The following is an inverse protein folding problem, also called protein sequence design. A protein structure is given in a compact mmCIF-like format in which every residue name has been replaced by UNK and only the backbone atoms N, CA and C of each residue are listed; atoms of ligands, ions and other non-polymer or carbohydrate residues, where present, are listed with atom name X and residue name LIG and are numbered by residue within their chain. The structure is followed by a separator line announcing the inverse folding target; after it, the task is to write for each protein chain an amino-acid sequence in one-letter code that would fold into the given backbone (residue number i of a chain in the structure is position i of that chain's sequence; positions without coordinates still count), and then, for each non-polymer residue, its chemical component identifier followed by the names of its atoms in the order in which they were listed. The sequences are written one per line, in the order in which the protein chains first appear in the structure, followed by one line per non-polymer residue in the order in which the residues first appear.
data_IF_981392501118
#
_entry.id   IF_981392501118
#
_cell.length_a   1.000
_cell.length_b   1.000
_cell.length_c   1.000
_cell.angle_alpha   90.00
_cell.angle_beta   90.00
_cell.angle_gamma   90.00
#
_symmetry.space_group_name_H-M   'P 1'
#
loop_
_entity.id
_entity.type
_entity.pdbx_description
1 polymer ?
#
# COMPACT_ATOMS: atom_id res chain seq x y z
N UNK A 1 8.36 44.91 44.89
CA UNK A 1 8.24 43.14 44.75
C UNK A 1 7.28 42.50 45.10
N UNK A 2 6.25 41.79 44.43
CA UNK A 2 5.50 40.28 44.64
C UNK A 2 6.21 39.13 44.07
N UNK A 3 6.37 38.44 45.01
CA UNK A 3 6.85 37.00 44.82
C UNK A 3 5.65 36.32 44.49
N UNK A 4 5.47 35.67 43.48
CA UNK A 4 4.64 35.07 43.07
C UNK A 4 4.58 33.50 43.91
N UNK A 5 3.97 32.89 45.05
CA UNK A 5 4.29 31.68 45.46
C UNK A 5 3.15 30.69 44.79
N UNK A 6 3.61 30.18 43.66
CA UNK A 6 3.22 29.17 43.11
C UNK A 6 2.68 28.15 44.30
N UNK A 7 1.60 27.47 44.73
CA UNK A 7 1.09 26.95 45.70
C UNK A 7 1.38 24.97 45.35
N UNK A 8 2.18 24.71 46.34
CA UNK A 8 2.66 23.17 46.15
C UNK A 8 1.96 22.40 45.72
N UNK A 9 0.71 22.73 45.57
CA UNK A 9 -0.34 21.38 45.10
C UNK A 9 -0.68 21.60 43.05
N UNK A 10 -0.26 22.85 42.54
CA UNK A 10 -0.09 23.30 41.21
C UNK A 10 0.85 22.76 40.49
N UNK A 11 2.20 22.31 41.36
CA UNK A 11 3.84 22.36 40.94
C UNK A 11 3.32 20.52 41.24
N UNK A 12 3.04 20.06 41.89
CA UNK A 12 2.82 18.35 42.08
C UNK A 12 1.90 17.81 40.89
N UNK A 13 0.79 18.67 40.79
CA UNK A 13 -0.26 18.37 39.51
C UNK A 13 0.21 17.97 38.64
N UNK A 14 0.81 19.55 38.14
CA UNK A 14 1.85 19.61 36.67
C UNK A 14 3.13 18.50 36.45
N UNK A 15 3.51 18.27 37.84
CA UNK A 15 4.44 17.14 37.75
C UNK A 15 4.15 15.82 37.20
N UNK A 16 3.03 15.12 37.88
CA UNK A 16 2.61 14.02 37.64
C UNK A 16 1.65 14.05 36.00
N UNK A 17 0.88 15.40 35.47
CA UNK A 17 0.97 15.39 34.44
C UNK A 17 1.99 15.17 33.20
N UNK A 18 2.83 15.92 33.74
CA UNK A 18 4.34 15.51 33.02
C UNK A 18 4.61 14.23 32.95
N UNK A 19 4.79 13.32 33.99
CA UNK A 19 4.86 11.63 34.38
C UNK A 19 4.31 11.33 33.52
N UNK A 20 2.82 11.49 33.37
CA UNK A 20 1.91 10.87 32.67
C UNK A 20 1.95 10.69 30.92
N UNK A 21 1.93 12.04 30.82
CA UNK A 21 3.10 12.47 29.24
C UNK A 21 3.83 11.52 28.60
N UNK A 22 4.98 11.56 29.77
CA UNK A 22 6.58 10.48 29.32
C UNK A 22 6.22 9.09 29.14
N UNK A 23 5.49 8.63 30.77
CA UNK A 23 4.23 7.44 29.92
C UNK A 23 3.94 6.65 28.87
N UNK A 24 3.13 7.71 28.53
CA UNK A 24 2.00 7.60 26.81
C UNK A 24 2.75 7.90 25.93
N UNK A 25 3.59 8.63 25.66
CA UNK A 25 4.69 9.20 24.59
C UNK A 25 5.45 7.88 24.30
N UNK A 26 6.00 7.26 25.09
CA UNK A 26 6.88 6.23 24.85
C UNK A 26 6.56 5.13 23.57
N UNK A 27 6.77 5.25 22.59
CA UNK A 27 6.38 4.18 21.30
C UNK A 27 6.42 2.55 22.00
N UNK A 28 5.17 2.31 22.67
CA UNK A 28 5.63 0.51 23.03
C UNK A 28 6.33 -0.03 21.73
N UNK A 29 7.65 -0.03 22.47
CA UNK A 29 8.45 -0.84 21.52
C UNK A 29 8.01 -2.29 21.97
N UNK A 30 7.20 -2.85 21.24
CA UNK A 30 6.92 -4.57 21.03
C UNK A 30 8.20 -4.81 20.39
N UNK A 31 9.09 -5.54 21.10
CA UNK A 31 9.96 -6.44 21.03
C UNK A 31 9.47 -7.79 20.61
N UNK A 32 9.01 -7.86 18.96
CA UNK A 32 8.69 -9.05 18.77
C UNK A 32 10.17 -9.88 18.46
N UNK A 33 10.46 -10.64 19.42
CA UNK A 33 11.73 -11.36 18.77
C UNK A 33 11.69 -12.42 18.12
N UNK A 34 11.35 -12.15 17.09
CA UNK A 34 11.47 -12.52 15.87
C UNK A 34 13.40 -12.60 15.66
N UNK A 35 13.89 -13.90 15.97
CA UNK A 35 15.77 -14.07 15.73
C UNK A 35 15.89 -13.80 14.39
N UNK A 36 16.46 -12.64 14.21
CA UNK A 36 17.21 -12.06 13.07
C UNK A 36 18.26 -12.94 12.93
N UNK A 37 18.95 -13.82 12.65
CA UNK A 37 19.91 -14.57 12.12
C UNK A 37 20.88 -13.30 11.31
N UNK A 38 21.93 -12.90 11.94
CA UNK A 38 22.32 -12.03 11.30
C UNK A 38 23.81 -12.48 10.87
N UNK A 39 23.73 -13.79 10.31
CA UNK A 39 25.51 -14.13 9.48
C UNK A 39 25.43 -12.98 8.53
N UNK A 40 26.21 -12.00 9.16
CA UNK A 40 27.22 -11.56 7.91
C UNK A 40 27.55 -12.03 7.23
N UNK A 41 27.03 -12.43 6.03
CA UNK A 41 27.57 -13.21 4.98
C UNK A 41 27.84 -12.10 3.77
N UNK A 42 29.15 -11.45 3.39
CA UNK A 42 28.99 -10.43 2.41
C UNK A 42 27.99 -10.42 1.84
N UNK A 43 26.72 -9.68 1.22
CA UNK A 43 25.95 -9.71 0.04
C UNK A 43 26.27 -9.75 -0.86
N UNK A 44 26.01 -11.25 -1.65
CA UNK A 44 26.16 -11.71 -2.89
C UNK A 44 25.32 -10.03 -3.92
N UNK A 45 25.75 -9.30 -4.74
CA UNK A 45 25.47 -8.53 -5.25
C UNK A 45 24.70 -9.04 -6.55
N UNK A 46 23.86 -9.71 -7.06
CA UNK A 46 22.71 -10.47 -7.24
C UNK A 46 21.60 -9.86 -7.04
N UNK A 47 21.17 -8.75 -7.95
CA UNK A 47 19.94 -8.12 -7.64
C UNK A 47 19.01 -8.53 -7.92
N UNK A 48 18.91 -9.84 -8.68
CA UNK A 48 17.67 -10.37 -9.82
C UNK A 48 18.22 -11.92 -8.62
N UNK A 49 16.96 -12.78 -7.85
CA UNK A 49 16.28 -13.87 -7.27
C UNK A 49 17.06 -14.92 -8.40
N UNK A 50 17.48 -16.18 -8.02
CA UNK A 50 18.01 -17.15 -8.27
C UNK A 50 16.67 -17.72 -9.36
N UNK A 51 15.50 -17.58 -8.90
CA UNK A 51 14.18 -18.17 -9.41
C UNK A 51 13.83 -16.98 -10.67
N UNK A 52 14.52 -16.42 -11.14
CA UNK A 52 14.10 -15.64 -12.69
C UNK A 52 14.84 -16.33 -13.54
N UNK A 53 14.63 -17.00 -14.84
CA UNK A 53 14.72 -17.80 -16.01
C UNK A 53 14.85 -16.32 -17.13
N UNK A 54 16.14 -16.74 -17.66
CA UNK A 54 16.14 -15.52 -19.20
C UNK A 54 15.99 -16.21 -20.35
N UNK A 55 15.20 -15.64 -21.45
CA UNK A 55 14.51 -16.49 -22.56
C UNK A 55 14.91 -14.98 -23.61
N UNK A 56 15.10 -15.73 -24.75
CA UNK A 56 15.62 -14.66 -26.01
C UNK A 56 17.29 -14.00 -25.86
N UNK A 57 17.29 -13.32 -26.24
CA UNK A 57 18.45 -12.57 -26.34
C UNK A 57 18.79 -11.97 -24.43
N UNK A 58 17.71 -11.95 -23.43
CA UNK A 58 17.85 -11.95 -22.14
C UNK A 58 19.17 -12.35 -22.27
N UNK A 59 20.49 -11.90 -21.07
CA UNK A 59 21.52 -12.08 -20.43
C UNK A 59 21.52 -11.15 -19.05
N UNK A 60 22.74 -11.55 -18.28
CA UNK A 60 23.32 -11.30 -17.45
C UNK A 60 24.24 -10.36 -17.51
N UNK A 61 24.55 -9.27 -17.12
CA UNK A 61 25.80 -8.56 -17.58
C UNK A 61 25.76 -7.93 -15.79
N UNK A 62 27.09 -6.83 -15.76
CA UNK A 62 27.75 -6.51 -14.49
C UNK A 62 27.76 -7.00 -13.15
N UNK A 63 28.41 -8.56 -13.82
CA UNK A 63 28.28 -9.54 -12.55
C UNK A 63 27.50 -10.05 -11.76
N UNK A 64 26.23 -9.84 -12.80
CA UNK A 64 24.98 -10.26 -12.29
C UNK A 64 23.91 -9.33 -11.68
N UNK A 65 24.55 -7.79 -11.65
CA UNK A 65 23.62 -6.68 -11.43
C UNK A 65 22.71 -5.82 -12.19
N UNK A 66 22.80 -6.53 -13.21
CA UNK A 66 21.81 -6.17 -14.60
C UNK A 66 21.09 -7.47 -15.44
N UNK A 67 20.20 -7.43 -15.35
CA UNK A 67 19.19 -8.13 -17.35
C UNK A 67 19.36 -6.94 -18.34
N UNK A 68 20.20 -7.47 -19.42
CA UNK A 68 20.02 -6.86 -20.65
C UNK A 68 18.94 -7.53 -20.87
N UNK A 69 17.92 -6.83 -21.17
CA UNK A 69 16.57 -7.59 -22.13
C UNK A 69 16.53 -7.48 -23.80
N UNK A 70 17.39 -6.60 -24.30
CA UNK A 70 18.05 -6.49 -25.87
C UNK A 70 19.26 -5.76 -25.89
N UNK A 71 19.98 -6.26 -26.89
CA UNK A 71 21.10 -5.47 -27.27
C UNK A 71 20.72 -4.35 -28.17
N UNK A 72 21.79 -3.63 -28.71
CA UNK A 72 21.88 -2.29 -29.02
C UNK A 72 21.74 -3.16 -31.07
N UNK A 73 21.22 -3.74 -30.92
CA UNK A 73 20.59 -4.80 -32.49
C UNK A 73 19.41 -4.70 -32.59
N UNK A 74 19.31 -4.74 -34.54
CA UNK A 74 17.82 -4.82 -35.18
C UNK A 74 17.61 -5.78 -34.83
N UNK A 75 15.76 -6.10 -34.08
CA UNK A 75 15.07 -7.83 -33.97
C UNK A 75 15.77 -8.29 -32.52
N UNK A 76 16.64 -7.78 -31.96
CA UNK A 76 16.67 -8.20 -30.92
C UNK A 76 15.15 -8.14 -29.74
N UNK A 77 15.34 -9.40 -28.94
CA UNK A 77 14.10 -9.55 -28.31
C UNK A 77 14.50 -10.69 -26.79
N UNK A 78 13.96 -10.37 -25.93
CA UNK A 78 14.79 -11.05 -24.94
C UNK A 78 13.33 -10.99 -23.46
N UNK A 79 13.49 -11.83 -22.47
CA UNK A 79 12.15 -11.92 -21.81
C UNK A 79 12.86 -12.58 -20.30
N UNK A 80 12.61 -12.30 -19.09
CA UNK A 80 12.88 -12.73 -18.13
C UNK A 80 12.08 -12.50 -17.35
N UNK A 81 11.43 -14.13 -17.14
CA UNK A 81 10.56 -14.47 -16.11
C UNK A 81 10.23 -15.39 -14.73
N UNK A 82 9.68 -15.29 -13.92
CA UNK A 82 9.64 -15.48 -11.87
C UNK A 82 9.47 -17.18 -12.64
N UNK A 83 10.14 -18.00 -12.41
CA UNK A 83 10.23 -19.37 -12.80
C UNK A 83 8.81 -20.12 -12.10
N UNK A 84 8.59 -19.45 -10.21
CA UNK A 84 7.47 -19.95 -9.81
C UNK A 84 6.00 -19.70 -10.53
N UNK A 85 5.07 -20.69 -10.73
CA UNK A 85 3.46 -20.56 -11.20
C UNK A 85 3.05 -19.70 -10.19
N UNK A 86 1.92 -18.86 -10.91
CA UNK A 86 0.89 -18.39 -10.45
C UNK A 86 -0.33 -18.57 -10.29
N UNK A 87 -1.32 -18.92 -9.41
CA UNK A 87 -2.73 -19.36 -9.94
C UNK A 87 -3.48 -17.96 -9.50
N UNK A 88 -4.17 -17.45 -10.46
CA UNK A 88 -4.91 -16.10 -9.99
C UNK A 88 -6.25 -16.00 -9.07
N UNK A 89 -6.61 -17.37 -9.48
CA UNK A 89 -8.16 -18.11 -8.31
C UNK A 89 -7.74 -19.35 -7.99
N UNK A 90 -7.40 -19.89 -6.74
CA UNK A 90 -7.59 -20.64 -5.88
C UNK A 90 -8.67 -20.76 -5.14
N UNK A 91 -9.06 -21.98 -5.48
CA UNK A 91 -10.65 -23.10 -5.32
C UNK A 91 -10.49 -23.59 -4.41
N UNK A 92 -10.76 -23.64 -3.47
CA UNK A 92 -10.80 -24.85 -2.21
C UNK A 92 -12.49 -25.11 -1.64
N UNK A 93 -12.54 -26.44 -1.82
CA UNK A 93 -14.09 -26.83 -1.34
C UNK A 93 -14.18 -26.32 -0.18
N UNK A 94 -13.79 -25.80 0.66
CA UNK A 94 -14.12 -25.32 2.27
C UNK A 94 -14.49 -23.95 2.25
N UNK A 95 -13.91 -23.61 1.05
CA UNK A 95 -13.91 -21.96 1.08
C UNK A 95 -14.59 -20.86 0.39
N UNK A 96 -14.49 -21.75 -1.11
CA UNK A 96 -15.16 -21.25 -2.21
C UNK A 96 -13.99 -20.75 -2.85
N UNK A 97 -13.70 -20.02 -4.11
CA UNK A 97 -13.23 -19.58 -4.63
C UNK A 97 -11.95 -18.29 -4.36
N UNK A 98 -10.66 -18.11 -4.23
CA UNK A 98 -10.07 -16.70 -3.68
C UNK A 98 -9.60 -16.16 -4.48
N UNK A 99 -9.46 -15.00 -4.65
CA UNK A 99 -8.93 -14.43 -5.57
C UNK A 99 -7.46 -13.72 -5.25
N UNK A 100 -6.66 -14.04 -6.27
CA UNK A 100 -4.61 -13.20 -6.07
C UNK A 100 -4.45 -11.70 -6.22
N UNK A 101 -4.56 -11.17 -5.40
CA UNK A 101 -3.69 -10.12 -5.80
C UNK A 101 -2.68 -9.78 -5.72
N UNK A 102 -1.92 -9.39 -6.27
CA UNK A 102 -0.37 -8.73 -6.35
C UNK A 102 0.08 -7.37 -6.85
N UNK A 103 1.41 -7.55 -6.12
CA UNK A 103 2.17 -6.06 -6.77
C UNK A 103 3.66 -6.32 -7.18
N UNK A 104 3.93 -5.24 -8.53
CA UNK A 104 4.88 -5.83 -9.14
C UNK A 104 5.46 -4.62 -9.18
N UNK A 105 7.00 -4.33 -8.94
CA UNK A 105 7.64 -3.04 -8.98
C UNK A 105 8.88 -3.67 -9.66
N UNK A 106 9.68 -3.03 -10.78
CA UNK A 106 10.44 -2.95 -11.47
C UNK A 106 11.81 -1.87 -11.96
N UNK A 107 12.28 -1.70 -12.16
CA UNK A 107 13.30 -0.23 -12.64
C UNK A 107 13.82 -0.62 -13.88
N UNK A 108 14.22 0.38 -14.80
CA UNK A 108 14.44 -0.20 -15.86
C UNK A 108 14.88 1.39 -16.85
N UNK A 109 16.11 0.87 -18.42
CA UNK A 109 16.44 1.83 -18.48
C UNK A 109 16.21 1.66 -20.16
N UNK A 110 16.09 2.69 -21.16
CA UNK A 110 15.71 1.77 -22.70
C UNK A 110 16.77 3.66 -23.10
N UNK A 111 17.70 2.80 -24.00
CA UNK A 111 18.54 4.24 -24.81
C UNK A 111 17.80 4.43 -25.95
N UNK A 112 18.31 6.09 -26.44
CA UNK A 112 17.32 7.02 -27.18
C UNK A 112 16.38 6.47 -28.07
N UNK A 113 17.30 5.57 -29.12
CA UNK A 113 16.51 4.72 -29.73
C UNK A 113 15.01 4.56 -29.88
N UNK A 114 14.24 4.16 -30.92
CA UNK A 114 12.55 3.98 -31.02
C UNK A 114 12.47 2.73 -31.58
N UNK A 115 11.58 1.81 -30.69
CA UNK A 115 11.45 0.48 -31.23
C UNK A 115 12.19 -0.78 -30.09
N UNK A 116 11.20 -1.83 -29.72
CA UNK A 116 9.62 -1.40 -29.56
C UNK A 116 9.50 -1.03 -27.93
N UNK A 117 9.75 -1.69 -27.28
CA UNK A 117 9.78 -0.98 -26.18
C UNK A 117 10.00 -2.87 -24.60
N UNK A 118 9.47 -1.90 -23.78
CA UNK A 118 9.46 -3.24 -22.21
C UNK A 118 7.39 -3.73 -22.04
N UNK A 119 7.39 -4.62 -21.55
CA UNK A 119 6.30 -4.77 -21.19
C UNK A 119 6.23 -5.62 -19.62
N UNK A 120 5.30 -5.16 -18.66
CA UNK A 120 5.61 -6.12 -17.37
C UNK A 120 3.89 -7.30 -18.51
N UNK A 121 4.94 -8.54 -17.73
CA UNK A 121 3.55 -9.07 -18.85
C UNK A 121 3.39 -10.74 -17.83
N UNK A 122 2.13 -10.78 -17.45
CA UNK A 122 1.46 -12.26 -17.52
C UNK A 122 1.19 -13.10 -18.41
N UNK A 123 1.08 -14.23 -18.58
CA UNK A 123 1.07 -15.11 -19.46
C UNK A 123 0.79 -16.85 -18.70
N UNK A 124 0.00 -17.60 -19.70
CA UNK A 124 -0.06 -19.24 -19.54
C UNK A 124 1.81 -19.60 -19.43
N UNK A 125 1.71 -20.58 -18.50
CA UNK A 125 3.17 -21.13 -18.13
C UNK A 125 3.54 -21.87 -19.62
N UNK A 126 3.14 -22.87 -20.13
CA UNK A 126 3.44 -22.89 -21.76
C UNK A 126 3.55 -21.75 -22.37
N UNK A 127 2.72 -20.90 -22.55
CA UNK A 127 3.18 -19.51 -23.43
C UNK A 127 4.56 -19.25 -23.27
N UNK A 128 4.86 -18.67 -21.50
CA UNK A 128 5.80 -18.28 -21.66
C UNK A 128 7.55 -19.25 -21.73
N UNK A 129 7.40 -20.20 -21.60
CA UNK A 129 8.42 -21.17 -21.75
C UNK A 129 8.52 -21.38 -23.33
N UNK A 130 7.95 -21.49 -24.27
CA UNK A 130 7.69 -21.20 -25.46
C UNK A 130 8.63 -19.72 -26.23
N UNK A 131 8.52 -19.03 -25.60
CA UNK A 131 8.92 -17.06 -26.02
C UNK A 131 8.91 -17.21 -27.41
N UNK A 132 8.19 -16.68 -28.39
CA UNK A 132 8.36 -15.87 -29.77
C UNK A 132 9.28 -15.25 -29.97
N UNK A 133 9.93 -14.57 -29.55
CA UNK A 133 11.16 -13.70 -29.65
C UNK A 133 10.84 -12.95 -30.95
N UNK A 134 9.51 -12.89 -31.49
CA UNK A 134 9.25 -11.76 -32.80
C UNK A 134 8.13 -11.04 -31.87
N UNK A 135 7.94 -10.12 -32.96
CA UNK A 135 6.85 -9.31 -33.04
C UNK A 135 7.26 -7.80 -31.71
N UNK A 136 5.95 -7.28 -31.93
CA UNK A 136 6.55 -5.96 -30.75
C UNK A 136 5.96 -6.89 -29.12
N UNK A 137 7.12 -6.42 -28.30
CA UNK A 137 7.70 -6.83 -26.96
C UNK A 137 8.12 -8.15 -27.22
N UNK A 138 8.30 -8.66 -28.08
CA UNK A 138 8.38 -10.37 -28.58
C UNK A 138 7.67 -11.34 -28.52
N UNK A 139 6.59 -10.83 -28.51
CA UNK A 139 5.71 -11.43 -28.62
C UNK A 139 4.64 -11.42 -30.05
N UNK A 140 3.81 -12.72 -30.64
CA UNK A 140 2.99 -12.87 -31.60
C UNK A 140 1.70 -11.79 -31.84
N UNK A 141 1.05 -11.03 -31.38
CA UNK A 141 0.06 -10.15 -31.41
C UNK A 141 -1.11 -10.94 -30.47
N UNK A 142 -1.99 -11.43 -31.14
CA UNK A 142 -3.17 -11.98 -30.23
C UNK A 142 -2.57 -12.83 -29.54
N UNK A 143 -3.28 -13.42 -28.15
CA UNK A 143 -2.57 -14.52 -27.19
C UNK A 143 -3.52 -14.37 -25.90
N UNK A 144 -3.62 -15.45 -24.94
CA UNK A 144 -4.20 -15.04 -23.53
C UNK A 144 -3.03 -14.83 -23.01
N UNK A 145 -2.49 -13.50 -22.74
CA UNK A 145 -1.56 -12.01 -21.89
C UNK A 145 -2.63 -11.20 -21.01
N UNK A 146 -2.03 -10.58 -20.54
CA UNK A 146 -1.97 -9.57 -19.71
C UNK A 146 -0.84 -8.71 -19.43
N UNK A 147 -0.47 -7.45 -20.19
CA UNK A 147 0.61 -6.63 -20.61
C UNK A 147 0.16 -5.06 -19.96
N UNK A 148 1.29 -4.97 -19.11
CA UNK A 148 1.43 -3.28 -19.16
C UNK A 148 2.57 -3.30 -20.01
N UNK A 149 2.15 -2.42 -21.39
CA UNK A 149 3.40 -1.75 -22.29
C UNK A 149 4.13 -0.30 -21.70
N UNK A 150 5.44 -0.01 -22.13
CA UNK A 150 5.98 0.68 -22.14
C UNK A 150 6.52 1.06 -23.70
N UNK A 151 6.00 2.04 -24.73
CA UNK A 151 5.80 1.41 -25.62
C UNK A 151 6.60 2.85 -26.40
N UNK A 152 7.73 2.97 -26.97
CA UNK A 152 9.06 4.19 -27.74
C UNK A 152 8.35 4.19 -28.65
N UNK A 153 7.70 3.37 -29.56
CA UNK A 153 7.08 3.11 -31.23
C UNK A 153 5.61 3.78 -31.49
N UNK A 154 5.65 4.08 -32.37
CA UNK A 154 4.43 4.48 -32.78
C UNK A 154 3.93 3.48 -34.18
N UNK A 155 3.30 2.59 -33.30
CA UNK A 155 2.31 1.62 -34.82
C UNK A 155 0.98 1.55 -34.93
N UNK A 156 0.64 2.77 -36.12
CA UNK A 156 -1.04 2.55 -36.36
C UNK A 156 -1.72 1.10 -36.19
N UNK A 157 -0.84 0.16 -36.77
CA UNK A 157 -1.59 -1.17 -36.72
C UNK A 157 -2.61 -1.32 -35.67
N UNK A 158 -1.56 -0.86 -34.19
CA UNK A 158 -2.15 -1.52 -33.29
C UNK A 158 -2.73 -0.20 -32.43
N UNK A 159 -3.16 0.84 -33.15
CA UNK A 159 -4.13 2.11 -32.44
C UNK A 159 -2.93 2.70 -31.37
N UNK A 160 -1.88 2.89 -31.74
CA UNK A 160 -0.74 3.69 -30.58
C UNK A 160 -0.90 5.16 -30.38
N UNK A 161 -1.29 5.57 -29.46
CA UNK A 161 -1.39 7.06 -28.88
C UNK A 161 -0.25 7.87 -29.64
N UNK A 162 0.71 7.38 -29.54
CA UNK A 162 2.14 8.21 -29.88
C UNK A 162 3.50 7.24 -29.49
N UNK A 163 4.78 7.26 -29.57
CA UNK A 163 5.98 7.01 -29.44
C UNK A 163 6.19 6.83 -27.99
N UNK A 164 5.52 6.94 -27.53
CA UNK A 164 5.71 7.31 -25.50
C UNK A 164 4.82 7.48 -24.97
N UNK A 165 3.95 6.32 -24.68
CA UNK A 165 3.14 5.91 -23.80
C UNK A 165 3.05 4.97 -22.97
N UNK A 166 2.33 4.42 -21.94
CA UNK A 166 2.12 3.66 -21.16
C UNK A 166 0.91 2.92 -21.60
N UNK A 167 0.75 1.28 -21.76
CA UNK A 167 -0.36 0.91 -21.96
C UNK A 167 -1.18 -0.33 -21.59
N UNK A 168 -2.25 -0.45 -21.66
CA UNK A 168 -2.37 -1.86 -20.58
C UNK A 168 -3.56 -3.18 -21.52
N UNK A 169 -2.72 -3.80 -21.85
CA UNK A 169 -3.33 -4.85 -22.69
C UNK A 169 -3.75 -6.14 -22.10
N UNK A 170 -4.83 -6.40 -23.18
CA UNK A 170 -5.50 -7.59 -22.68
C UNK A 170 -6.07 -8.62 -23.83
N UNK A 171 -5.39 -9.47 -23.80
CA UNK A 171 -5.54 -10.39 -24.89
C UNK A 171 -4.82 -10.21 -26.18
N UNK A 172 -4.34 -8.67 -26.38
CA UNK A 172 -4.25 -8.22 -27.27
C UNK A 172 -3.14 -7.19 -27.50
N UNK A 173 -2.54 -6.53 -28.31
CA UNK A 173 -1.59 -5.42 -28.50
C UNK A 173 -1.96 -4.10 -28.59
N UNK A 174 -3.58 -4.23 -28.80
CA UNK A 174 -4.25 -3.11 -28.71
C UNK A 174 -4.64 -2.54 -27.32
N UNK A 175 -3.85 -1.84 -26.79
CA UNK A 175 -4.18 -1.44 -25.53
C UNK A 175 -5.70 -0.70 -24.65
N UNK A 176 -6.44 -1.19 -24.13
CA UNK A 176 -7.46 -1.56 -23.75
C UNK A 176 -7.59 -0.13 -22.41
N UNK A 177 -6.31 0.52 -22.31
CA UNK A 177 -6.35 1.84 -21.52
C UNK A 177 -4.84 2.27 -21.74
N UNK A 178 -4.93 3.85 -22.10
CA UNK A 178 -3.86 4.14 -22.97
C UNK A 178 -3.33 5.82 -22.35
N UNK A 179 -2.07 6.16 -21.99
CA UNK A 179 -1.93 7.57 -21.83
C UNK A 179 -0.26 7.62 -22.36
N UNK A 180 -0.53 9.29 -22.57
CA UNK A 180 0.90 9.87 -23.01
C UNK A 180 1.76 10.11 -21.88
N UNK A 181 3.07 9.68 -21.93
CA UNK A 181 3.22 9.45 -20.59
C UNK A 181 4.65 10.98 -20.48
N UNK A 182 4.76 12.02 -21.69
CA UNK A 182 5.07 13.55 -21.44
C UNK A 182 3.73 14.36 -20.69
N UNK A 183 2.51 13.70 -20.61
CA UNK A 183 1.90 14.56 -19.77
C UNK A 183 2.39 14.52 -18.23
N UNK A 184 3.09 13.39 -17.81
CA UNK A 184 3.89 13.65 -16.57
C UNK A 184 5.46 14.20 -17.06
N UNK A 185 5.47 14.24 -17.53
CA UNK A 185 7.02 14.98 -18.19
C UNK A 185 8.26 14.21 -18.47
N UNK A 186 7.81 13.02 -18.11
CA UNK A 186 8.66 11.59 -18.93
C UNK A 186 8.71 10.97 -20.39
N UNK A 187 10.11 10.97 -20.38
CA UNK A 187 10.28 10.54 -21.90
C UNK A 187 11.12 9.28 -21.49
N UNK A 188 10.62 8.18 -22.09
CA UNK A 188 10.62 6.57 -21.57
C UNK A 188 11.67 5.75 -22.30
N UNK A 189 12.49 6.37 -23.26
CA UNK A 189 13.67 5.87 -23.75
C UNK A 189 14.57 7.44 -23.51
N UNK A 190 14.57 8.13 -22.36
CA UNK A 190 15.56 9.03 -22.50
C UNK A 190 17.37 8.80 -21.97
N UNK A 191 17.54 7.15 -21.90
CA UNK A 191 18.50 6.93 -21.49
C UNK A 191 18.64 6.67 -19.65
N UNK A 192 17.60 7.41 -19.38
CA UNK A 192 17.35 7.66 -17.87
C UNK A 192 16.72 6.66 -17.35
N UNK A 193 17.19 6.14 -16.04
CA UNK A 193 16.76 5.07 -15.28
C UNK A 193 15.52 5.37 -14.58
N UNK A 194 14.48 4.27 -15.33
CA UNK A 194 13.08 4.44 -14.51
C UNK A 194 12.53 3.20 -13.88
N UNK A 195 11.39 3.81 -12.80
CA UNK A 195 10.47 2.67 -12.02
C UNK A 195 9.20 2.34 -12.42
N UNK A 196 8.60 1.28 -12.46
CA UNK A 196 7.20 1.16 -12.41
C UNK A 196 6.56 0.50 -10.96
N UNK A 197 5.62 0.82 -10.84
CA UNK A 197 4.38 0.05 -10.17
C UNK A 197 3.16 -0.26 -10.30
N UNK A 198 2.70 -1.83 -10.54
CA UNK A 198 1.30 -2.57 -11.10
C UNK A 198 1.33 -3.24 -9.99
N UNK A 199 -0.47 -2.77 -9.35
CA UNK A 199 -1.11 -3.32 -8.58
C UNK A 199 -2.24 -3.61 -8.84
N UNK A 200 -2.58 -4.85 -8.65
CA UNK A 200 -3.65 -5.31 -8.66
C UNK A 200 -4.38 -6.15 -7.67
N UNK A 201 -5.79 -5.66 -6.97
CA UNK A 201 -6.41 -6.09 -6.51
C UNK A 201 -7.73 -6.82 -6.87
N UNK A 202 -7.66 -8.17 -6.16
CA UNK A 202 -8.31 -9.12 -6.52
C UNK A 202 -9.86 -9.25 -6.42
N UNK A 203 -10.40 -8.04 -5.70
CA UNK A 203 -11.36 -8.10 -4.79
C UNK A 203 -12.34 -7.10 -5.69
N UNK A 204 -11.82 -5.53 -6.13
CA UNK A 204 -12.34 -4.72 -6.64
C UNK A 204 -11.84 -4.78 -8.21
N UNK A 205 -11.27 -5.74 -8.90
CA UNK A 205 -10.76 -6.10 -10.14
C UNK A 205 -9.84 -5.04 -10.57
N UNK A 206 -9.21 -4.08 -9.78
CA UNK A 206 -8.84 -3.34 -10.67
C UNK A 206 -7.15 -3.28 -10.50
N UNK A 207 -6.38 -2.53 -11.59
CA UNK A 207 -5.29 -2.45 -11.82
C UNK A 207 -5.04 -1.22 -11.89
N UNK A 208 -3.85 -0.66 -11.14
CA UNK A 208 -3.24 0.74 -11.25
C UNK A 208 -1.79 0.44 -11.49
N UNK A 209 -1.69 1.36 -11.94
CA UNK A 209 -0.16 1.41 -12.95
C UNK A 209 0.10 2.95 -12.47
N UNK A 210 1.94 2.87 -11.93
CA UNK A 210 2.71 4.32 -11.56
C UNK A 210 3.60 3.85 -12.31
N UNK A 211 4.45 5.03 -12.67
CA UNK A 211 5.71 5.08 -13.76
C UNK A 211 6.13 6.50 -13.19
N UNK A 212 7.68 6.36 -12.31
CA UNK A 212 8.89 7.92 -11.89
C UNK A 212 9.76 7.34 -12.47
N UNK A 213 10.68 8.82 -11.87
CA UNK A 213 11.93 8.68 -12.18
C UNK A 213 12.71 7.80 -10.95
N UNK A 214 13.70 6.81 -11.14
CA UNK A 214 14.17 6.18 -10.07
C UNK A 214 15.01 7.01 -9.17
N UNK A 215 14.80 6.48 -8.09
CA UNK A 215 15.09 7.39 -7.17
C UNK A 215 13.97 8.44 -6.60
N UNK A 216 13.14 8.77 -7.36
CA UNK A 216 11.57 9.39 -6.77
C UNK A 216 10.74 8.50 -6.23
N UNK A 217 10.41 8.74 -5.13
CA UNK A 217 9.00 8.76 -4.26
C UNK A 217 7.68 7.91 -6.00
N UNK A 218 7.37 6.72 -5.10
CA UNK A 218 6.03 6.40 -5.66
C UNK A 218 5.14 7.46 -5.53
N UNK A 219 4.66 7.70 -7.17
CA UNK A 219 3.72 8.27 -7.12
C UNK A 219 2.17 7.69 -6.23
N UNK A 220 1.30 8.86 -5.78
CA UNK A 220 0.12 8.69 -4.78
C UNK A 220 -1.11 8.06 -5.97
N UNK A 221 -0.86 9.37 -7.05
CA UNK A 221 -2.46 8.67 -8.00
C UNK A 221 -1.33 7.92 -9.21
N UNK A 222 -2.46 7.22 -9.53
CA UNK A 222 -1.90 6.33 -10.41
C UNK A 222 -1.81 6.59 -11.73
N UNK A 223 -1.02 6.49 -13.05
CA UNK A 223 -0.70 7.25 -14.04
C UNK A 223 -2.00 6.59 -15.00
N UNK A 224 -2.02 4.65 -14.55
CA UNK A 224 -3.38 4.37 -15.47
C UNK A 224 -4.07 3.82 -14.58
N UNK A 225 -5.62 3.53 -14.37
CA UNK A 225 -6.63 2.56 -13.70
C UNK A 225 -7.31 1.40 -14.68
N UNK A 226 -7.38 0.40 -14.30
CA UNK A 226 -8.03 -0.16 -15.70
C UNK A 226 -8.85 -1.33 -14.78
N UNK A 227 -9.99 -1.76 -15.04
CA UNK A 227 -11.02 -2.67 -14.53
C UNK A 227 -10.79 -3.90 -15.44
N UNK A 228 -10.08 -4.98 -14.95
CA UNK A 228 -10.16 -6.28 -15.63
C UNK A 228 -10.02 -7.48 -14.62
N UNK A 229 -10.92 -8.32 -15.06
CA UNK A 229 -11.07 -9.62 -14.29
C UNK A 229 -9.86 -11.18 -14.49
N UNK A 230 -8.56 -10.95 -13.86
CA UNK A 230 -7.72 -11.69 -14.34
C UNK A 230 -7.67 -13.29 -13.70
N UNK A 231 -8.50 -12.90 -12.37
CA UNK A 231 -9.21 -14.75 -12.56
C UNK A 231 -9.97 -14.89 -13.25
N UNK A 232 -11.34 -14.63 -13.78
CA UNK A 232 -11.95 -15.14 -14.67
C UNK A 232 -10.97 -15.64 -16.05
N UNK A 233 -10.19 -14.60 -16.82
CA UNK A 233 -9.19 -14.79 -17.99
C UNK A 233 -8.53 -16.27 -17.98
N UNK A 234 -8.00 -16.28 -16.75
CA UNK A 234 -6.98 -17.90 -16.99
C UNK A 234 -8.01 -18.72 -15.67
N UNK A 235 -9.08 -18.24 -15.52
CA UNK A 235 -9.40 -19.63 -14.20
C UNK A 235 -8.48 -20.01 -13.59
N UNK A 236 -8.67 -21.24 -13.26
CA UNK A 236 -7.29 -22.36 -12.17
C UNK A 236 -6.44 -22.75 -13.29
N UNK A 237 -6.19 -21.99 -14.31
CA UNK A 237 -4.72 -22.14 -15.03
C UNK A 237 -3.64 -21.98 -14.41
N UNK A 238 -2.65 -22.60 -14.33
CA UNK A 238 -1.10 -21.71 -14.05
C UNK A 238 -0.44 -20.55 -14.92
N UNK A 239 -0.04 -18.87 -14.52
CA UNK A 239 0.36 -18.28 -15.05
C UNK A 239 1.92 -18.02 -14.54
N UNK A 240 2.59 -17.66 -15.79
CA UNK A 240 4.03 -17.12 -15.16
C UNK A 240 4.03 -15.01 -15.49
N UNK A 241 5.02 -15.18 -14.72
CA UNK A 241 5.10 -13.49 -14.55
C UNK A 241 6.30 -13.20 -14.99
N UNK A 242 6.77 -12.20 -15.49
CA UNK A 242 7.67 -11.60 -16.20
C UNK A 242 8.04 -10.49 -16.76
N UNK A 243 9.10 -9.73 -17.45
CA UNK A 243 9.39 -8.81 -18.11
C UNK A 243 9.72 -9.38 -19.88
N UNK A 244 8.91 -8.62 -20.56
CA UNK A 244 9.32 -9.15 -22.17
C UNK A 244 9.55 -7.80 -22.67
N UNK A 245 10.58 -7.82 -23.50
CA UNK A 245 11.52 -6.42 -24.48
C UNK A 245 11.26 -6.93 -26.08
N UNK A 246 11.43 -5.85 -26.84
CA UNK A 246 11.78 -6.07 -28.06
C UNK A 246 12.39 -4.67 -28.63
N UNK A 247 13.31 -4.61 -29.28
CA UNK A 247 14.26 -3.68 -30.30
C UNK A 247 13.41 -3.27 -31.23
N UNK A 248 12.33 -4.15 -31.84
CA UNK A 248 11.68 -3.83 -33.06
C UNK A 248 12.72 -3.79 -34.13
N UNK A 249 12.42 -2.46 -35.33
CA UNK A 249 13.29 -2.40 -36.13
C UNK A 249 14.65 -1.67 -35.71
N UNK A 250 14.43 -1.21 -34.29
CA UNK A 250 15.73 -0.36 -34.20
C UNK A 250 16.74 -0.72 -33.53
N UNK A 251 18.09 -0.54 -32.58
CA UNK A 251 19.05 -0.44 -32.24
C UNK A 251 18.82 -0.05 -30.18
N UNK A 252 17.41 -0.47 -30.25
CA UNK A 252 17.14 -0.28 -28.70
C UNK A 252 17.60 -1.15 -27.50
N UNK A 253 18.71 -0.55 -26.58
CA UNK A 253 18.90 -1.43 -25.57
C UNK A 253 18.16 -1.41 -24.77
N UNK A 254 17.75 -2.09 -24.11
CA UNK A 254 16.80 -1.90 -22.47
C UNK A 254 17.19 -2.77 -21.88
N UNK A 255 17.03 -2.38 -20.42
CA UNK A 255 18.30 -2.74 -19.66
C UNK A 255 17.30 -2.60 -18.00
N UNK A 256 17.32 -4.00 -17.67
CA UNK A 256 16.35 -4.33 -16.51
C UNK A 256 17.23 -4.29 -15.21
N UNK A 257 16.63 -3.55 -14.00
CA UNK A 257 18.22 -3.13 -13.46
C UNK A 257 17.47 -3.77 -12.11
N UNK A 258 15.78 -4.01 -11.52
CA UNK A 258 15.42 -4.91 -10.58
C UNK A 258 14.15 -5.10 -10.73
N UNK A 259 13.73 -6.54 -10.38
CA UNK A 259 12.34 -6.92 -10.83
C UNK A 259 11.82 -7.85 -9.75
N UNK A 260 10.58 -7.31 -8.98
CA UNK A 260 10.07 -7.57 -7.44
C UNK A 260 8.83 -7.97 -7.62
N UNK A 261 8.17 -9.58 -7.78
CA UNK A 261 6.84 -9.52 -7.51
C UNK A 261 6.11 -10.02 -6.38
N UNK A 262 5.26 -9.54 -5.37
CA UNK A 262 4.46 -10.31 -4.50
C UNK A 262 3.33 -10.47 -4.64
N UNK A 263 2.57 -11.58 -4.68
CA UNK A 263 1.32 -12.03 -4.74
C UNK A 263 0.75 -12.04 -3.10
N UNK A 264 -0.25 -12.32 -3.18
CA UNK A 264 -1.31 -12.02 -1.63
C UNK A 264 -2.43 -12.65 -1.69
N UNK A 265 -2.86 -14.05 -1.12
CA UNK A 265 -4.33 -13.88 -1.44
C UNK A 265 -5.41 -13.04 -0.45
N UNK A 266 -6.37 -12.97 -1.09
CA UNK A 266 -7.86 -12.35 -0.58
C UNK A 266 -8.33 -13.33 -0.17
N UNK A 267 -8.65 -14.12 1.09
CA UNK A 267 -9.51 -14.80 1.26
C UNK A 267 -11.29 -14.09 1.03
N UNK A 268 -11.93 -14.86 0.11
CA UNK A 268 -13.44 -13.89 -0.12
C UNK A 268 -13.70 -14.44 0.61
N UNK A 269 -13.55 -13.55 1.87
CA UNK A 269 -14.53 -13.38 2.83
C UNK A 269 -15.96 -12.92 2.47
N UNK A 270 -16.63 -13.56 2.99
CA UNK A 270 -18.22 -13.84 2.81
C UNK A 270 -18.93 -12.56 3.27
N UNK A 271 -18.73 -11.32 2.45
CA UNK A 271 -20.09 -10.89 2.44
C UNK A 271 -21.01 -11.32 1.95
N UNK A 272 -22.23 -11.85 2.69
CA UNK A 272 -23.16 -12.54 2.73
C UNK A 272 -23.80 -11.97 1.34
N UNK A 273 -23.59 -13.08 0.82
CA UNK A 273 -24.77 -13.10 -0.39
C UNK A 273 -25.74 -13.48 -0.65
N UNK A 274 -26.75 -13.63 -0.43
CA UNK A 274 -28.06 -13.81 -0.02
C UNK A 274 -28.23 -15.37 -1.23
N UNK A 275 -28.72 -16.56 0.13
CA UNK A 275 -28.72 -17.90 -1.01
C UNK A 275 -29.79 -17.73 -1.96
N UNK A 276 -29.23 -18.00 -3.14
CA UNK A 276 -30.20 -18.25 -4.27
C UNK A 276 -31.18 -18.79 -3.84
N UNK A 277 -32.58 -18.78 -3.80
CA UNK A 277 -34.02 -19.32 -3.49
C UNK A 277 -34.12 -20.43 -4.36
N UNK A 278 -33.36 -20.83 -5.85
CA UNK A 278 -33.41 -21.80 -6.76
C UNK A 278 -32.92 -22.54 -6.65
N UNK A 279 -31.53 -22.56 -5.42
CA UNK A 279 -31.06 -23.68 -4.87
C UNK A 279 -31.71 -24.69 -4.03
N UNK A 280 -32.58 -24.08 -3.79
CA UNK A 280 -33.75 -24.86 -2.40
C UNK A 280 -34.56 -25.81 -3.36
N UNK A 281 -35.17 -25.54 -4.17
CA UNK A 281 -36.26 -26.44 -4.93
C UNK A 281 -35.40 -27.31 -5.81
N UNK A 282 -34.38 -27.62 -5.93
CA UNK A 282 -33.48 -28.93 -6.69
C UNK A 282 -33.14 -29.88 -5.51
N UNK A 283 -33.07 -30.06 -3.97
CA UNK A 283 -32.88 -30.23 -3.28
C UNK A 283 -33.86 -31.34 -2.51
N UNK A 284 -35.13 -30.45 -2.56
CA UNK A 284 -36.53 -31.48 -1.62
C UNK A 284 -36.87 -32.76 -2.34
N UNK A 285 -36.25 -33.37 -3.26
CA UNK A 285 -36.55 -34.49 -4.23
C UNK A 285 -35.63 -35.85 -3.92
N UNK A 286 -34.66 -35.80 -2.84
CA UNK A 286 -33.97 -37.13 -2.50
C UNK A 286 -33.79 -36.87 -0.82
N UNK A 287 -34.41 -38.46 -0.47
CA UNK A 287 -33.97 -38.38 1.03
C UNK A 287 -34.92 -38.55 1.81
N UNK A 288 -35.94 -39.93 1.96
CA UNK A 288 -36.57 -39.90 3.08
C UNK A 288 -35.47 -40.38 4.43
N UNK A 289 -36.22 -40.00 5.62
CA UNK A 289 -36.18 -40.43 6.99
C UNK A 289 -34.78 -41.08 7.29
N UNK A 290 -34.01 -40.63 8.17
CA UNK A 290 -33.67 -41.48 9.79
C UNK A 290 -33.55 -40.00 10.45
N UNK A 291 -33.93 -40.36 11.62
CA UNK A 291 -33.96 -40.10 13.23
C UNK A 291 -32.62 -39.52 13.75
N UNK A 292 -33.11 -38.30 14.42
CA UNK A 292 -32.47 -38.09 15.64
C UNK A 292 -31.28 -37.85 16.19
N UNK A 293 -31.23 -36.51 17.33
CA UNK A 293 -29.83 -36.26 17.81
C UNK A 293 -28.53 -36.48 17.66
N UNK A 294 -28.51 -35.18 17.55
CA UNK A 294 -27.16 -34.91 18.70
C UNK A 294 -26.42 -32.99 18.35
N UNK A 295 -27.05 -32.43 19.89
CA UNK A 295 -26.52 -30.93 19.66
C UNK A 295 -24.91 -30.48 19.75
N UNK A 296 -24.72 -29.94 18.68
CA UNK A 296 -23.52 -29.27 18.39
C UNK A 296 -23.17 -28.19 19.51
N UNK A 297 -22.51 -28.77 20.69
CA UNK A 297 -21.49 -27.57 20.99
C UNK A 297 -20.62 -26.72 20.23
N UNK A 298 -20.66 -25.40 20.07
CA UNK A 298 -19.73 -24.78 19.60
C UNK A 298 -18.61 -24.48 21.25
N UNK A 299 -17.42 -25.27 21.04
CA UNK A 299 -16.54 -25.13 21.94
C UNK A 299 -15.27 -23.94 21.01
N UNK A 300 -15.97 -22.45 21.87
CA UNK A 300 -15.11 -21.56 21.85
C UNK A 300 -14.02 -21.96 22.35
N UNK A 301 -12.54 -21.72 21.95
CA UNK A 301 -11.29 -22.12 22.76
C UNK A 301 -11.01 -20.24 23.42
N UNK A 302 -11.27 -20.35 24.74
CA UNK A 302 -11.14 -19.39 25.70
C UNK A 302 -9.50 -18.95 25.76
N UNK A 303 -9.22 -18.05 24.73
CA UNK A 303 -8.15 -17.86 24.65
C UNK A 303 -7.80 -16.35 26.18
N UNK A 304 -7.04 -17.42 27.36
CA UNK A 304 -6.64 -16.18 28.26
C UNK A 304 -6.24 -14.75 28.34
N UNK A 305 -5.58 -14.53 26.76
CA UNK A 305 -5.02 -13.28 26.53
C UNK A 305 -6.11 -12.16 26.62
N UNK A 306 -7.31 -13.07 25.93
CA UNK A 306 -8.42 -11.88 25.71
C UNK A 306 -9.44 -11.51 26.88
N UNK A 307 -9.30 -12.27 28.01
CA UNK A 307 -9.95 -11.89 29.41
C UNK A 307 -8.70 -10.97 30.33
N UNK A 308 -7.20 -11.02 30.08
CA UNK A 308 -6.38 -10.36 30.60
C UNK A 308 -6.67 -8.81 29.95
N UNK A 309 -6.76 -8.67 28.50
CA UNK A 309 -7.07 -7.42 27.64
C UNK A 309 -8.18 -7.06 28.25
N UNK A 310 -9.18 -7.66 28.33
CA UNK A 310 -10.54 -7.09 28.97
C UNK A 310 -10.25 -6.31 30.44
N UNK A 311 -9.72 -6.90 31.26
CA UNK A 311 -9.41 -6.48 32.80
C UNK A 311 -8.52 -5.40 32.74
N UNK A 312 -7.47 -5.60 32.10
CA UNK A 312 -6.57 -4.61 31.67
C UNK A 312 -7.78 -2.63 31.19
N UNK A 313 -8.23 -2.93 30.50
CA UNK A 313 -9.34 -2.31 29.47
C UNK A 313 -10.08 -1.70 30.22
N UNK A 314 -10.60 -2.54 30.76
CA UNK A 314 -11.90 -2.41 32.11
C UNK A 314 -11.00 -1.42 33.65
N UNK A 315 -10.07 -1.95 33.84
CA UNK A 315 -9.52 -1.11 34.83
C UNK A 315 -8.71 0.11 34.60
N UNK A 316 -8.09 0.24 33.88
CA UNK A 316 -7.96 1.50 32.82
C UNK A 316 -8.97 2.83 32.93
N UNK A 317 -10.25 2.04 31.85
CA UNK A 317 -11.32 2.87 31.83
C UNK A 317 -11.96 3.88 33.68
N UNK A 318 -11.96 2.75 34.74
CA UNK A 318 -12.46 2.39 35.80
C UNK A 318 -11.92 3.67 36.35
N UNK A 319 -9.52 3.77 36.56
CA UNK A 319 -9.31 4.59 37.38
C UNK A 319 -9.66 6.31 36.42
N UNK A 320 -9.76 6.47 34.87
CA UNK A 320 -9.49 7.36 34.49
C UNK A 320 -11.06 8.41 34.38
N UNK A 321 -12.09 7.58 34.76
CA UNK A 321 -13.47 7.62 35.27
C UNK A 321 -13.26 8.23 36.62
N UNK A 322 -12.54 7.71 37.62
CA UNK A 322 -12.59 7.84 39.07
C UNK A 322 -11.90 9.40 39.19
N UNK A 323 -10.66 9.72 38.52
CA UNK A 323 -10.03 10.58 38.12
C UNK A 323 -10.46 12.03 37.58
N UNK A 324 -11.22 11.41 36.86
CA UNK A 324 -12.24 12.86 36.64
C UNK A 324 -13.10 13.62 37.01
N UNK A 325 -13.82 12.41 38.14
CA UNK A 325 -14.82 13.01 39.23
C UNK A 325 -14.16 13.75 39.97
N UNK A 326 -12.89 13.23 40.97
CA UNK A 326 -11.98 14.06 42.08
C UNK A 326 -11.37 15.00 41.67
N UNK A 327 -10.93 15.30 39.92
CA UNK A 327 -10.92 16.74 39.38
C UNK A 327 -11.97 17.63 39.43
N UNK A 328 -13.15 17.24 38.58
CA UNK A 328 -14.36 18.38 38.93
C UNK A 328 -15.02 18.15 40.44
N UNK A 329 -14.76 17.12 41.61
CA UNK A 329 -14.99 18.09 42.71
C UNK A 329 -14.16 18.83 43.22
N UNK A 330 -13.21 18.84 43.16
CA UNK A 330 -11.71 19.75 43.38
C UNK A 330 -12.35 21.05 43.14
N UNK A 331 -12.58 21.01 41.80
CA UNK A 331 -12.85 22.70 40.91
C UNK A 331 -14.16 22.85 41.43
N UNK A 332 -15.03 22.35 41.95
CA UNK A 332 -16.20 22.55 42.74
C UNK A 332 -16.62 23.09 43.61
N UNK A 333 -15.74 22.20 44.55
CA UNK A 333 -15.41 22.62 45.97
C UNK A 333 -15.03 23.91 46.80
N UNK A 334 -14.00 24.16 45.90
CA UNK A 334 -13.20 25.66 46.20
C UNK A 334 -14.00 26.44 45.45
N UNK A 335 -14.86 26.19 44.66
CA UNK A 335 -15.86 27.19 44.29
C UNK A 335 -17.00 28.14 45.18
N UNK A 336 -16.89 27.31 46.44
CA UNK A 336 -17.89 27.36 47.42
C UNK A 336 -17.29 28.07 48.75
N UNK A 337 -16.21 28.73 48.83
CA UNK A 337 -15.53 29.73 49.99
C UNK A 337 -15.51 30.89 49.07
N UNK A 338 -16.78 31.69 49.39
CA UNK A 338 -16.91 33.41 48.94
C UNK A 338 -16.53 33.92 50.34
N UNK A 339 -15.47 34.77 50.57
CA UNK A 339 -14.83 35.45 51.77
C UNK A 339 -16.22 36.37 51.79
N UNK A 340 -16.12 36.50 53.44
CA UNK A 340 -16.78 37.38 53.85
C UNK A 340 -16.58 39.39 53.44
N UNK A 341 -17.16 40.51 53.52
CA UNK A 341 -16.81 41.40 53.28
C UNK A 341 -16.34 42.25 54.18
N UNK A 342 -15.07 42.79 53.80
CA UNK A 342 -14.52 43.90 54.89
C UNK A 342 -15.57 45.19 55.43
N UNK A 343 -15.47 45.28 56.67
CA UNK A 343 -16.22 46.29 57.82
C UNK A 343 -15.39 47.42 57.30
N UNK A 344 -15.72 48.84 56.61
CA UNK A 344 -15.32 49.61 56.29
C UNK A 344 -15.46 50.72 57.47
N UNK A 345 -14.29 50.84 57.99
CA UNK A 345 -14.52 52.19 59.60
C UNK A 345 -13.98 53.28 58.85
N UNK A 346 -14.51 54.23 58.80
CA UNK A 346 -14.34 56.14 58.25
C UNK A 346 -14.05 56.09 59.91
N UNK A 347 -13.13 57.13 59.41
CA UNK A 347 -12.26 58.36 60.57
C UNK A 347 -12.36 59.56 59.90
N UNK A 348 -13.29 60.57 61.18
CA UNK A 348 -13.61 61.66 60.55
C UNK A 348 -12.11 62.62 60.27
N UNK A 349 -11.96 63.41 59.38
CA UNK A 349 -11.24 64.63 59.28
C UNK A 349 -11.32 65.95 58.81
N UNK A 350 -11.41 66.57 59.80
CA UNK A 350 -12.21 68.28 59.72
C UNK A 350 -11.60 69.01 59.71
N UNK A 351 -11.10 69.92 58.66
CA UNK A 351 -10.15 71.07 58.43
C UNK A 351 -10.65 71.51 57.52
N UNK A 352 -11.17 72.78 58.54
CA UNK A 352 -11.28 74.45 58.11
C UNK A 352 -10.54 75.08 56.61
N UNK A 353 -11.67 75.46 56.13
CA UNK A 353 -10.91 76.51 55.07
C UNK A 353 -10.69 78.09 55.63
N UNK A 354 -9.47 78.32 54.93
CA UNK A 354 -9.04 79.31 55.11
C UNK A 354 -8.63 80.10 53.52
N UNK A 355 -9.67 81.63 53.44
CA UNK A 355 -9.60 81.87 52.60
C UNK A 355 -8.74 83.05 52.76
N UNK A 356 -8.38 83.75 51.51
CA UNK A 356 -7.50 84.87 50.65
C UNK A 356 -7.89 85.29 49.26
N UNK A 357 -8.62 85.86 48.72
CA UNK A 357 -8.52 86.77 48.68
C UNK A 357 -7.36 87.70 47.60
N UNK A 358 -7.91 87.94 46.39
CA UNK A 358 -6.80 89.10 45.59
C UNK A 358 -5.05 89.10 45.33
N UNK A 359 -4.72 88.69 43.89
CA UNK A 359 -4.60 89.82 42.88
C UNK A 359 -3.21 90.20 43.51
N UNK A 360 -2.40 90.29 42.52
CA UNK A 360 -1.91 91.27 41.60
C UNK A 360 -0.71 91.40 40.79
N UNK A 361 -0.27 91.51 39.42
CA UNK A 361 0.82 92.00 39.34
C UNK A 361 1.91 91.15 39.60
N UNK A 362 2.88 91.32 38.51
CA UNK A 362 3.19 91.59 36.75
C UNK A 362 4.26 91.09 36.13
#
# INVERSE_FOLDING_TARGET
MAVFSLSVTHTALFCLIALFLVLFSSPILILSSGTLDTTTTVPNPNLFDSQISLHGDAALEDGGSLIILTNASVSSSGMAVYEKPLKLVESNPRSGATGVSFSAHFSFSMSEEKGDGIMFLIVPRDSALKFPGKGKFGLTGSGRFFGVEFDTSMDGNVGDLNGNHVGIDVGNLVSSSVVNVSGIHLVLNSGKKLQSWIDYDASSKLIEVRLGEFGAARPYDPLLVHSVDLGQMWKDEEVLVGISASSGNAKQRISLYSFKFVARDFPSSLHSQPLDPAFLKHADQSVDSVNADEGYEKKSSFCPLSILAGLIFATGCGALVAFVVLFLWVVFVDRHRIPAEPEFKYENINVVVENDVDGAKK
#
